data_IF_344156284812
#
_entry.id   IF_344156284812
#
_cell.length_a   1.000
_cell.length_b   1.000
_cell.length_c   1.000
_cell.angle_alpha   90.00
_cell.angle_beta   90.00
_cell.angle_gamma   90.00
#
_symmetry.space_group_name_H-M   'P 1'
#
loop_
_entity.id
_entity.type
_entity.pdbx_description
1 polymer ?
#
# COMPACT_ATOMS: atom_id res chain seq x y z
N UNK A 1 18.06 7.77 19.02
CA UNK A 1 18.80 7.34 18.17
C UNK A 1 19.11 6.66 16.90
N UNK A 2 20.24 6.98 15.94
CA UNK A 2 19.57 6.43 14.87
C UNK A 2 20.01 5.40 14.13
N UNK A 3 21.44 4.71 15.31
CA UNK A 3 21.97 3.55 14.32
C UNK A 3 22.00 2.17 15.47
N UNK A 4 20.90 1.99 16.23
CA UNK A 4 21.16 0.99 17.26
C UNK A 4 20.78 -0.66 16.60
N UNK A 5 20.48 -0.69 15.41
CA UNK A 5 19.98 -2.35 14.79
C UNK A 5 20.78 -2.41 14.31
N UNK A 6 22.10 -1.41 13.42
CA UNK A 6 23.21 -1.78 12.92
C UNK A 6 23.07 -2.46 11.66
N UNK A 7 21.63 -2.40 10.49
CA UNK A 7 21.75 -3.23 9.72
C UNK A 7 21.07 -2.45 8.62
N UNK A 8 21.31 -0.95 8.50
CA UNK A 8 21.05 -0.11 8.03
C UNK A 8 21.68 -0.11 6.06
N UNK A 9 21.55 -0.88 5.33
CA UNK A 9 21.33 -0.96 4.06
C UNK A 9 22.12 0.65 3.14
N UNK A 10 21.08 1.44 3.09
CA UNK A 10 21.15 2.13 2.58
C UNK A 10 20.41 3.68 2.99
N UNK A 11 21.44 5.13 3.11
CA UNK A 11 21.05 5.75 3.69
C UNK A 11 20.98 7.31 3.00
N UNK A 12 19.99 7.88 3.15
CA UNK A 12 20.09 8.91 2.20
C UNK A 12 21.22 10.02 2.67
N UNK A 13 21.61 10.76 1.11
CA UNK A 13 23.13 11.84 1.28
C UNK A 13 23.90 11.37 1.79
N UNK A 14 24.47 10.05 2.01
CA UNK A 14 25.68 9.21 2.12
C UNK A 14 26.87 9.23 1.45
N UNK A 15 27.82 9.42 1.25
CA UNK A 15 28.92 9.34 0.24
C UNK A 15 29.37 7.38 0.52
N UNK A 16 29.92 7.05 -0.51
CA UNK A 16 30.36 5.95 -0.38
C UNK A 16 31.68 5.32 0.45
N UNK A 17 32.17 6.41 0.68
CA UNK A 17 33.20 6.88 1.87
C UNK A 17 33.26 6.39 3.29
N UNK A 18 32.01 7.07 3.82
CA UNK A 18 31.34 6.69 4.95
C UNK A 18 29.83 5.93 5.09
N UNK A 19 30.11 4.98 5.04
CA UNK A 19 28.69 3.80 5.06
C UNK A 19 28.06 4.17 6.24
N UNK A 20 26.99 3.60 6.32
CA UNK A 20 26.01 3.33 7.51
C UNK A 20 26.59 1.66 8.17
N UNK A 21 26.63 1.90 9.34
CA UNK A 21 26.56 0.43 10.02
C UNK A 21 25.84 -0.58 9.82
N UNK A 22 26.70 -1.72 9.26
CA UNK A 22 25.96 -2.80 8.56
C UNK A 22 26.85 -4.10 9.22
N UNK A 23 27.07 -4.23 10.64
CA UNK A 23 27.35 -5.31 11.43
C UNK A 23 25.96 -6.13 11.69
N UNK A 24 25.12 -6.26 11.32
CA UNK A 24 24.46 -7.07 11.41
C UNK A 24 23.22 -7.43 10.41
N UNK A 25 23.81 -7.42 8.87
CA UNK A 25 23.05 -7.48 7.86
C UNK A 25 22.92 -8.68 7.20
N UNK A 26 23.03 -10.07 8.18
CA UNK A 26 22.68 -11.61 8.15
C UNK A 26 21.23 -11.63 8.71
N UNK A 27 20.21 -10.75 7.77
CA UNK A 27 18.93 -11.20 8.38
C UNK A 27 18.16 -11.92 7.16
N UNK A 28 16.96 -12.31 7.33
CA UNK A 28 15.90 -13.39 6.31
C UNK A 28 15.08 -12.01 6.06
N UNK A 29 15.21 -11.55 4.24
CA UNK A 29 14.52 -10.80 3.35
C UNK A 29 12.54 -11.43 4.11
N UNK A 30 11.90 -10.10 3.88
CA UNK A 30 10.37 -10.62 3.91
C UNK A 30 9.66 -9.57 2.87
N UNK A 31 8.25 -10.21 2.50
CA UNK A 31 7.20 -9.66 2.12
C UNK A 31 6.54 -9.95 2.51
N UNK A 32 5.76 -8.29 1.55
CA UNK A 32 4.03 -8.60 1.70
C UNK A 32 3.55 -8.81 0.26
N UNK A 33 2.67 -9.85 0.62
CA UNK A 33 2.06 -10.32 -0.60
C UNK A 33 0.82 -9.44 -0.76
N UNK A 34 -0.51 -8.87 -1.67
CA UNK A 34 -1.71 -8.72 -1.78
C UNK A 34 -1.76 -9.02 -3.14
N UNK A 35 -2.77 -10.22 -3.16
CA UNK A 35 -3.30 -10.64 -4.20
C UNK A 35 -4.94 -9.65 -4.23
N UNK A 36 -4.90 -9.09 -5.72
CA UNK A 36 -5.84 -8.47 -6.03
C UNK A 36 -7.23 -9.65 -6.50
N UNK A 37 -7.12 -11.01 -6.69
CA UNK A 37 -8.06 -11.92 -7.13
C UNK A 37 -8.83 -12.16 -5.99
N UNK A 38 -8.67 -12.04 -4.98
CA UNK A 38 -9.27 -12.63 -3.49
C UNK A 38 -9.37 -11.50 -3.04
N UNK A 39 -9.25 -10.27 -3.26
CA UNK A 39 -9.44 -8.76 -2.37
C UNK A 39 -10.61 -8.23 -3.05
N UNK A 40 -11.51 -7.78 -1.56
CA UNK A 40 -13.55 -7.92 -1.70
C UNK A 40 -13.59 -6.43 -1.47
N UNK A 41 -12.56 -5.34 -1.21
CA UNK A 41 -12.74 -4.49 -1.18
C UNK A 41 -13.12 -3.65 0.35
N UNK A 42 -12.88 -4.35 1.16
CA UNK A 42 -13.57 -4.14 2.49
C UNK A 42 -12.93 -2.99 3.37
N UNK A 43 -11.85 -2.76 2.79
CA UNK A 43 -11.04 -1.26 3.46
C UNK A 43 -10.68 -1.87 4.56
N UNK A 44 -10.28 -2.94 5.59
CA UNK A 44 -9.57 -3.42 6.78
C UNK A 44 -8.47 -3.32 6.92
N UNK A 45 -7.94 -3.17 5.63
CA UNK A 45 -6.41 -2.83 5.50
C UNK A 45 -5.86 -1.18 6.26
N UNK A 46 -7.11 -0.08 5.58
CA UNK A 46 -6.46 0.82 5.89
C UNK A 46 -7.27 1.14 7.26
N UNK A 47 -8.19 0.51 7.86
CA UNK A 47 -8.51 0.52 9.58
C UNK A 47 -7.20 0.41 10.12
N UNK A 48 -6.40 -1.06 9.76
CA UNK A 48 -5.71 -1.77 10.99
C UNK A 48 -4.53 -0.54 10.80
N UNK A 49 -4.30 -0.43 9.78
CA UNK A 49 -2.97 0.34 9.30
C UNK A 49 -3.01 1.81 10.17
N UNK A 50 -4.22 2.16 10.08
CA UNK A 50 -4.23 3.75 10.65
C UNK A 50 -4.47 3.60 12.40
N UNK A 51 -5.65 2.17 13.10
CA UNK A 51 -5.08 1.78 14.91
C UNK A 51 -3.90 1.45 14.84
N UNK A 52 -2.88 0.51 13.98
CA UNK A 52 -1.74 0.55 14.45
C UNK A 52 -0.88 1.80 14.67
N UNK A 53 -0.59 1.91 13.70
CA UNK A 53 -0.12 3.63 13.64
C UNK A 53 -0.58 5.20 14.46
N UNK A 54 -1.33 5.23 14.92
CA UNK A 54 -1.91 6.49 15.62
C UNK A 54 -2.28 7.30 14.86
N UNK A 55 -2.81 6.97 13.53
CA UNK A 55 -3.23 7.64 12.66
C UNK A 55 -4.45 8.37 12.22
N UNK A 56 -5.30 9.39 12.23
CA UNK A 56 -6.58 9.67 11.81
C UNK A 56 -6.75 10.97 10.37
N UNK A 57 -7.20 10.87 9.47
CA UNK A 57 -7.10 11.15 8.95
C UNK A 57 -8.69 12.27 8.53
N UNK A 58 -8.83 13.42 8.05
CA UNK A 58 -9.99 13.88 7.98
C UNK A 58 -11.27 13.44 7.61
N UNK A 59 -12.39 13.50 7.57
CA UNK A 59 -13.69 12.93 7.32
C UNK A 59 -13.95 13.24 5.73
N UNK A 60 -13.62 12.58 4.81
CA UNK A 60 -13.93 12.70 3.64
C UNK A 60 -15.33 13.23 3.22
N UNK A 61 -15.97 13.44 1.44
CA UNK A 61 -16.56 13.53 1.32
C UNK A 61 -16.64 12.61 -0.04
N UNK A 62 -18.08 12.15 -0.47
CA UNK A 62 -18.14 11.78 -0.97
C UNK A 62 -18.50 12.16 -2.80
N UNK A 63 -17.62 11.68 -4.03
CA UNK A 63 -18.24 11.89 -5.01
C UNK A 63 -18.35 11.18 -6.00
N UNK A 64 -18.77 10.38 -5.64
CA UNK A 64 -19.36 9.36 -6.78
C UNK A 64 -18.27 7.78 -7.08
N UNK A 65 -17.41 8.23 -5.55
CA UNK A 65 -17.11 6.67 -6.47
C UNK A 65 -16.79 5.82 -4.66
N UNK A 66 -16.46 4.91 -4.75
CA UNK A 66 -15.92 3.97 -3.24
C UNK A 66 -14.66 4.89 -2.71
N UNK A 67 -13.83 5.19 -3.37
CA UNK A 67 -12.19 5.50 -3.06
C UNK A 67 -12.62 6.48 -2.04
N UNK A 68 -12.27 6.40 -0.58
CA UNK A 68 -12.23 7.13 0.75
C UNK A 68 -11.22 6.68 1.50
N UNK A 69 -10.34 7.54 2.16
CA UNK A 69 -9.68 9.03 1.38
C UNK A 69 -9.49 8.49 -0.01
N UNK A 70 -9.13 9.56 -1.24
CA UNK A 70 -9.35 10.05 -2.45
C UNK A 70 -8.00 9.59 -2.69
N UNK A 71 -6.96 10.05 -1.66
CA UNK A 71 -5.87 9.52 -2.25
C UNK A 71 -4.90 9.44 -0.87
N UNK A 72 -3.31 9.02 -0.66
CA UNK A 72 -2.50 8.85 0.01
C UNK A 72 -2.68 10.30 0.82
N UNK A 73 -2.07 10.08 2.23
CA UNK A 73 -1.97 11.60 3.13
C UNK A 73 -0.75 10.95 3.88
N UNK A 74 -0.09 12.43 4.59
CA UNK A 74 0.73 12.06 5.92
C UNK A 74 -0.41 11.04 7.17
N UNK A 75 -1.47 11.01 7.02
CA UNK A 75 -2.38 10.35 8.15
C UNK A 75 -3.35 9.36 7.30
N UNK A 76 -3.16 9.06 5.71
CA UNK A 76 -3.48 7.68 5.94
C UNK A 76 -2.44 7.03 4.11
N UNK A 77 -1.60 6.36 4.60
CA UNK A 77 -0.23 5.79 4.43
C UNK A 77 -0.79 4.21 3.50
N UNK A 78 -2.14 3.65 3.68
CA UNK A 78 -2.71 2.65 2.69
C UNK A 78 -3.83 3.44 2.31
N UNK A 79 -4.07 3.03 0.97
CA UNK A 79 -6.02 3.53 0.88
C UNK A 79 -5.84 2.43 -0.34
N UNK A 80 -7.30 1.91 -0.23
CA UNK A 80 -7.90 1.00 -1.60
C UNK A 80 -8.30 2.07 -2.78
N UNK A 81 -7.85 1.99 -3.88
CA UNK A 81 -8.75 2.66 -5.01
C UNK A 81 -9.06 1.63 -5.99
N UNK A 82 -10.25 1.86 -6.32
CA UNK A 82 -12.00 1.16 -7.21
C UNK A 82 -11.77 1.64 -8.61
N UNK A 83 -11.47 0.37 -9.69
CA UNK A 83 -11.21 0.36 -10.84
C UNK A 83 -12.68 -0.46 -11.18
N UNK A 84 -13.96 0.67 -12.22
CA UNK A 84 -14.26 0.08 -13.09
C UNK A 84 -13.92 -0.47 -14.34
N UNK A 85 -13.71 -1.18 -14.83
CA UNK A 85 -13.51 -1.49 -16.55
C UNK A 85 -14.39 -2.65 -17.34
N UNK A 86 -14.79 -2.22 -18.50
CA UNK A 86 -15.41 -3.23 -19.21
C UNK A 86 -14.28 -3.97 -19.76
N UNK A 87 -14.32 -5.42 -19.67
CA UNK A 87 -13.57 -6.51 -20.04
C UNK A 87 -13.66 -7.30 -21.09
N UNK A 88 -13.01 -7.00 -22.47
CA UNK A 88 -13.43 -7.90 -23.92
C UNK A 88 -13.27 -9.24 -22.83
N UNK A 89 -14.06 -10.36 -23.18
CA UNK A 89 -13.95 -11.55 -22.65
C UNK A 89 -13.16 -12.29 -23.75
N UNK A 90 -12.34 -12.71 -23.99
CA UNK A 90 -11.76 -14.11 -25.12
C UNK A 90 -12.50 -14.93 -24.63
N UNK A 91 -13.18 -15.67 -25.82
CA UNK A 91 -13.89 -16.87 -25.88
C UNK A 91 -15.45 -16.20 -25.20
N UNK A 92 -16.23 -16.27 -25.94
CA UNK A 92 -17.54 -17.01 -26.28
C UNK A 92 -18.74 -17.00 -25.18
N UNK A 93 -19.03 -16.07 -24.24
CA UNK A 93 -20.30 -15.67 -23.12
C UNK A 93 -20.68 -14.50 -23.18
N UNK A 94 -21.11 -13.78 -23.84
CA UNK A 94 -21.61 -12.34 -23.49
C UNK A 94 -22.41 -11.90 -22.00
N UNK A 95 -21.84 -12.02 -20.96
CA UNK A 95 -21.91 -10.99 -20.07
C UNK A 95 -21.29 -9.70 -19.70
N UNK A 96 -21.90 -8.75 -19.49
CA UNK A 96 -20.40 -7.31 -19.26
C UNK A 96 -20.37 -7.72 -17.61
N UNK A 97 -19.30 -7.73 -17.66
CA UNK A 97 -18.62 -8.78 -16.25
C UNK A 97 -18.06 -6.74 -16.08
N UNK A 98 -18.41 -5.92 -15.91
CA UNK A 98 -17.99 -5.07 -14.50
C UNK A 98 -16.96 -5.40 -13.97
N UNK A 99 -15.72 -5.91 -13.95
CA UNK A 99 -14.84 -5.75 -13.06
C UNK A 99 -14.34 -4.75 -11.90
N UNK A 100 -14.85 -4.39 -10.73
CA UNK A 100 -14.54 -4.31 -9.99
C UNK A 100 -13.04 -4.37 -9.07
N UNK A 101 -11.75 -3.55 -9.51
CA UNK A 101 -10.55 -4.12 -8.88
C UNK A 101 -10.03 -3.41 -8.19
N UNK A 102 -9.95 -3.96 -7.27
CA UNK A 102 -9.09 -2.78 -5.52
C UNK A 102 -8.12 -3.30 -5.39
N UNK A 103 -7.17 -1.91 -5.93
CA UNK A 103 -5.80 -1.82 -5.62
C UNK A 103 -5.37 -1.33 -4.43
N UNK A 104 -4.74 -2.09 -3.52
CA UNK A 104 -4.10 -1.48 -2.17
C UNK A 104 -2.98 -0.98 -2.56
N UNK A 105 -3.04 0.82 -2.59
CA UNK A 105 -1.70 1.66 -2.85
C UNK A 105 -1.43 1.85 -1.50
N UNK A 106 0.33 1.13 -0.90
CA UNK A 106 0.53 1.48 0.18
C UNK A 106 1.82 2.23 -0.47
N UNK A 107 1.77 3.93 0.43
CA UNK A 107 2.79 4.68 0.04
C UNK A 107 4.27 4.18 0.86
N UNK A 108 5.07 3.42 0.16
CA UNK A 108 6.43 3.20 0.77
C UNK A 108 6.61 4.22 1.64
N UNK A 109 6.59 3.90 3.01
CA UNK A 109 6.94 4.80 4.35
C UNK A 109 8.65 3.90 4.53
#
# INVERSE_FOLDING_TARGET
>A
MAYQSQDIIRRSATNGFTPAPQARDHQQEVAKLIDVTTCIGCKACQVACSEWNDLRDEVGHNVGVYDNPADLTAKSWTVMRFSEVEAERQTGMAYPQRRLYALCGSGLA
#
